data_IF_515696882805
#
_entry.id   IF_515696882805
#
_cell.length_a   1.000
_cell.length_b   1.000
_cell.length_c   1.000
_cell.angle_alpha   90.00
_cell.angle_beta   90.00
_cell.angle_gamma   90.00
#
_symmetry.space_group_name_H-M   'P 1'
#
loop_
_entity.id
_entity.type
_entity.pdbx_description
1 polymer ?
#
# COMPACT_ATOMS: atom_id res chain seq x y z
N UNK A 1 -11.36 -16.21 -13.71
CA UNK A 1 -10.74 -15.62 -12.89
C UNK A 1 -12.13 -14.51 -12.57
N UNK A 2 -12.79 -13.78 -11.90
CA UNK A 2 -13.47 -12.69 -12.07
C UNK A 2 -13.03 -11.46 -12.47
N UNK A 3 -13.65 -10.96 -12.83
CA UNK A 3 -13.39 -9.27 -13.25
C UNK A 3 -12.37 -8.31 -12.01
N UNK A 4 -13.22 -8.90 -10.54
CA UNK A 4 -12.99 -8.35 -9.67
C UNK A 4 -11.42 -8.92 -8.97
N UNK A 5 -11.36 -10.07 -8.86
CA UNK A 5 -10.17 -10.69 -8.42
C UNK A 5 -8.82 -9.98 -9.24
N UNK A 6 -9.21 -9.91 -10.13
CA UNK A 6 -7.79 -8.99 -11.54
C UNK A 6 -7.55 -8.18 -11.00
N UNK A 7 -8.77 -6.82 -10.90
CA UNK A 7 -8.45 -5.54 -10.36
C UNK A 7 -7.90 -5.52 -8.54
N UNK A 8 -8.06 -6.39 -8.16
CA UNK A 8 -7.92 -6.76 -6.55
C UNK A 8 -6.39 -7.16 -6.68
N UNK A 9 -5.71 -7.58 -7.57
CA UNK A 9 -4.49 -7.81 -7.34
C UNK A 9 -3.63 -6.63 -8.27
N UNK A 10 -4.08 -6.49 -9.05
CA UNK A 10 -3.51 -5.34 -9.69
C UNK A 10 -3.35 -4.12 -8.15
N UNK A 11 -4.65 -3.54 -7.45
CA UNK A 11 -4.10 -2.47 -6.45
C UNK A 11 -3.34 -3.41 -5.39
N UNK A 12 -3.26 -4.58 -4.90
CA UNK A 12 -2.16 -5.62 -4.12
C UNK A 12 -0.57 -5.15 -4.86
N UNK A 13 -0.99 -5.22 -6.40
CA UNK A 13 1.02 -4.86 -6.87
C UNK A 13 1.21 -3.52 -6.29
N UNK A 14 0.16 -2.58 -6.50
CA UNK A 14 0.58 -1.23 -6.43
C UNK A 14 0.21 -0.87 -4.87
N UNK A 15 -0.27 -1.59 -4.07
CA UNK A 15 -0.02 -1.08 -2.40
C UNK A 15 1.48 -1.55 -2.28
N UNK A 16 1.65 -3.06 -2.85
CA UNK A 16 3.02 -3.02 -2.40
C UNK A 16 4.26 -2.73 -2.48
N UNK A 17 4.46 -2.16 -3.84
CA UNK A 17 5.54 -1.45 -4.62
C UNK A 17 5.47 0.17 -3.57
N UNK A 18 4.46 0.96 -2.98
CA UNK A 18 4.62 1.63 -2.80
C UNK A 18 5.07 1.62 -1.23
N UNK A 19 4.53 0.48 -0.45
CA UNK A 19 5.34 0.42 0.94
C UNK A 19 6.49 -0.44 0.84
N UNK A 20 6.88 -1.01 0.00
CA UNK A 20 8.27 -1.34 -0.17
C UNK A 20 9.22 0.05 -0.13
N UNK A 21 8.77 0.78 -1.05
CA UNK A 21 9.54 2.29 -1.49
C UNK A 21 9.56 2.83 -0.34
N UNK A 22 8.52 2.90 0.44
CA UNK A 22 8.82 3.74 1.92
C UNK A 22 9.07 2.84 2.87
N UNK A 23 9.23 1.61 3.06
CA UNK A 23 10.32 0.93 4.34
C UNK A 23 12.04 0.77 3.77
N UNK A 24 12.02 0.92 1.90
CA UNK A 24 13.26 0.70 1.21
C UNK A 24 13.26 -0.85 1.65
N UNK A 25 12.23 -1.99 1.87
CA UNK A 25 12.67 -3.04 1.67
C UNK A 25 11.20 -4.00 0.85
N UNK A 26 11.88 -5.76 1.12
CA UNK A 26 11.05 -6.33 0.24
C UNK A 26 9.67 -6.94 0.84
N UNK A 27 8.56 -6.41 0.60
CA UNK A 27 7.21 -6.84 1.66
C UNK A 27 6.72 -8.21 1.14
N UNK A 28 7.21 -8.77 -0.14
CA UNK A 28 7.11 -10.52 -0.22
C UNK A 28 8.01 -11.04 0.20
N UNK A 29 8.71 -10.42 1.55
CA UNK A 29 10.11 -11.33 2.27
C UNK A 29 9.53 -12.23 3.00
N UNK A 30 9.87 -13.57 3.19
CA UNK A 30 9.72 -14.53 4.53
C UNK A 30 10.11 -13.50 5.65
N UNK A 31 9.35 -13.28 6.47
CA UNK A 31 9.32 -12.46 7.72
C UNK A 31 9.02 -11.02 7.88
N UNK A 32 8.41 -10.96 6.99
CA UNK A 32 8.19 -9.27 6.74
C UNK A 32 6.78 -9.52 7.93
N UNK A 33 7.37 -7.84 9.14
CA UNK A 33 6.80 -7.67 10.18
C UNK A 33 5.37 -7.87 9.60
N UNK A 34 4.29 -8.53 10.83
CA UNK A 34 2.75 -8.36 10.87
C UNK A 34 2.25 -6.50 10.71
N UNK A 35 2.52 -5.64 11.00
CA UNK A 35 2.10 -4.47 10.77
C UNK A 35 2.63 -4.03 9.19
N UNK A 36 3.55 -4.48 8.50
CA UNK A 36 4.31 -3.98 7.48
C UNK A 36 2.58 -4.80 6.37
N UNK A 37 2.50 -5.99 6.50
CA UNK A 37 1.54 -6.56 5.80
C UNK A 37 0.09 -5.93 6.00
N UNK A 38 -0.30 -5.67 7.26
CA UNK A 38 -1.45 -4.85 7.35
C UNK A 38 -1.88 -3.68 6.92
N UNK A 39 -0.49 -2.74 6.79
CA UNK A 39 -0.68 -1.53 5.62
C UNK A 39 -0.61 -1.69 4.43
N UNK A 40 0.23 -2.60 3.98
CA UNK A 40 0.14 -3.39 2.41
C UNK A 40 -1.60 -3.34 2.30
N UNK A 41 -2.41 -4.35 3.01
CA UNK A 41 -3.97 -4.57 3.00
C UNK A 41 -5.09 -3.64 3.19
N UNK A 42 -4.47 -2.21 4.02
CA UNK A 42 -4.94 -1.27 4.40
C UNK A 42 -5.34 -0.37 2.86
N UNK A 43 -3.97 -0.23 1.90
CA UNK A 43 -3.77 0.96 1.02
C UNK A 43 -3.86 -0.10 0.28
N UNK A 44 -4.11 -1.60 -0.17
CA UNK A 44 -4.96 -2.02 -0.98
C UNK A 44 -6.58 -1.96 -1.28
N UNK A 45 -7.09 -2.32 0.05
CA UNK A 45 -8.41 -1.72 0.28
C UNK A 45 -8.86 -0.43 -0.36
N UNK A 46 -8.08 0.56 0.19
CA UNK A 46 -7.81 2.11 0.00
C UNK A 46 -8.21 2.41 -1.83
N UNK A 47 -7.25 1.62 -2.39
CA UNK A 47 -7.38 1.63 -3.77
C UNK A 47 -8.40 0.98 -4.36
N UNK A 48 -8.99 0.05 -3.74
CA UNK A 48 -9.91 -0.56 -4.51
C UNK A 48 -11.15 -0.03 -4.36
N UNK A 49 -11.23 0.76 -3.17
CA UNK A 49 -12.39 1.49 -3.03
C UNK A 49 -12.72 2.88 -3.61
N UNK A 50 -11.10 3.88 -3.79
CA UNK A 50 -11.25 4.65 -4.15
C UNK A 50 -10.83 4.70 -6.01
N UNK A 51 -11.18 3.69 -6.18
CA UNK A 51 -11.19 3.49 -7.73
C UNK A 51 -11.15 4.50 -9.38
N UNK A 52 -12.41 5.41 -8.63
CA UNK A 52 -12.84 6.71 -9.37
C UNK A 52 -11.93 8.07 -9.39
N UNK A 53 -11.52 7.94 -7.91
CA UNK A 53 -10.59 9.39 -7.82
C UNK A 53 -9.16 9.84 -8.38
N UNK A 54 -9.33 8.98 -10.01
CA UNK A 54 -8.24 9.13 -10.68
C UNK A 54 -8.87 9.92 -12.34
N UNK A 55 -8.59 10.99 -11.97
CA UNK A 55 -8.61 12.01 -12.51
C UNK A 55 -8.00 13.86 -11.85
N UNK A 56 -6.90 13.99 -12.44
CA UNK A 56 -6.09 15.40 -12.29
C UNK A 56 -5.84 15.28 -10.89
N UNK A 57 -4.27 15.33 -10.86
CA UNK A 57 -3.28 15.65 -9.84
C UNK A 57 -3.30 14.37 -8.71
N UNK A 58 -2.16 13.56 -9.15
CA UNK A 58 -1.82 12.66 -8.06
C UNK A 58 -1.55 13.36 -6.94
N UNK A 59 -1.65 13.81 -5.62
CA UNK A 59 -1.37 14.44 -4.49
C UNK A 59 -2.14 14.35 -3.74
N UNK A 60 -3.72 14.19 -3.05
CA UNK A 60 -4.54 14.40 -2.02
C UNK A 60 -5.47 12.97 -1.90
N UNK A 61 -5.21 11.86 -2.35
CA UNK A 61 -6.22 10.89 -1.91
C UNK A 61 -5.22 10.59 -0.33
N UNK A 62 -5.96 11.27 1.08
CA UNK A 62 -5.63 10.85 2.12
C UNK A 62 -5.42 9.83 2.51
N UNK A 63 -4.03 9.05 3.29
CA UNK A 63 -3.62 7.72 3.23
C UNK A 63 -4.63 7.72 4.25
N UNK A 64 -4.90 6.00 4.26
CA UNK A 64 -5.87 5.45 5.60
C UNK A 64 -5.48 5.92 6.67
N UNK A 65 -6.16 6.18 7.55
CA UNK A 65 -6.02 6.73 9.24
C UNK A 65 -5.31 5.82 10.34
N UNK A 66 -3.58 6.02 10.67
CA UNK A 66 -3.05 5.12 11.43
C UNK A 66 -2.04 4.37 10.49
N UNK A 67 -2.21 4.86 9.08
CA UNK A 67 -1.24 3.52 8.06
C UNK A 67 -0.01 3.81 8.16
N UNK A 68 0.18 5.33 8.43
CA UNK A 68 1.63 5.71 8.52
C UNK A 68 2.23 5.01 10.10
N UNK A 69 1.70 5.09 10.80
CA UNK A 69 2.41 4.93 12.54
C UNK A 69 2.10 3.49 12.47
N UNK A 70 1.77 2.49 11.21
CA UNK A 70 2.11 1.08 10.99
C UNK A 70 3.53 0.84 10.41
N UNK A 71 3.84 1.91 9.80
CA UNK A 71 5.18 1.80 8.82
C UNK A 71 6.15 2.61 9.88
N UNK A 72 5.89 3.56 10.76
CA UNK A 72 6.83 4.47 11.16
C UNK A 72 7.88 3.79 11.65
N UNK A 73 7.96 2.64 12.40
CA UNK A 73 8.94 1.78 13.08
C UNK A 73 9.85 1.23 11.56
N UNK A 74 9.44 1.17 10.50
CA UNK A 74 10.50 0.85 9.26
C UNK A 74 10.31 1.27 8.15
N UNK A 75 10.50 2.80 8.59
CA UNK A 75 10.53 3.57 7.62
C UNK A 75 12.09 4.00 7.32
N UNK A 76 12.77 3.61 5.89
CA UNK A 76 14.20 4.08 5.65
C UNK A 76 14.08 5.38 5.86
N UNK A 77 15.30 5.73 6.45
CA UNK A 77 16.18 7.31 6.91
C UNK A 77 16.88 7.02 5.55
N UNK A 78 17.14 8.16 4.56
CA UNK A 78 18.10 8.21 3.37
C UNK A 78 18.32 9.58 4.23
N UNK A 79 20.21 10.08 4.05
CA UNK A 79 20.76 10.47 5.19
C UNK A 79 21.78 11.58 3.96
#
# INVERSE_FOLDING_TARGET
MDADDALVSDKLAAAKAWVGAYTASNVDADGTPAPVNEAVLQLTAHLYQNREASLVGVTATELPFGFLDLLAPYRAFCF
#
